data_IF_928321506274
#
_entry.id   IF_928321506274
#
_cell.length_a   1.000
_cell.length_b   1.000
_cell.length_c   1.000
_cell.angle_alpha   90.00
_cell.angle_beta   90.00
_cell.angle_gamma   90.00
#
_symmetry.space_group_name_H-M   'P 1'
#
loop_
_entity.id
_entity.type
_entity.pdbx_description
1 polymer ?
#
# COMPACT_ATOMS: atom_id res chain seq x y z
N UNK A 1 -1.47 38.33 -15.42
CA UNK A 1 -1.42 37.84 -16.28
C UNK A 1 -0.83 36.82 -16.99
N UNK A 2 0.34 36.63 -17.13
CA UNK A 2 0.87 34.72 -17.31
C UNK A 2 0.75 34.11 -16.30
N UNK A 3 0.37 34.34 -15.16
CA UNK A 3 0.57 33.22 -13.55
C UNK A 3 -0.87 33.15 -13.77
N UNK A 4 -1.74 34.16 -14.02
CA UNK A 4 -3.33 33.77 -14.32
C UNK A 4 -3.61 32.30 -15.51
N UNK A 5 -3.00 32.50 -16.45
CA UNK A 5 -3.41 31.47 -17.67
C UNK A 5 -2.56 30.27 -17.10
N UNK A 6 -1.36 30.39 -16.16
CA UNK A 6 -1.30 29.05 -15.67
C UNK A 6 -1.92 28.62 -14.81
N UNK A 7 -2.50 28.63 -14.02
CA UNK A 7 -3.37 28.77 -13.27
C UNK A 7 -4.49 28.19 -13.77
N UNK A 8 -5.09 28.62 -14.77
CA UNK A 8 -6.58 28.76 -15.20
C UNK A 8 -6.06 27.61 -16.05
N UNK A 9 -4.90 27.36 -16.71
CA UNK A 9 -4.73 25.97 -17.90
C UNK A 9 -4.36 24.44 -17.14
N UNK A 10 -3.96 24.77 -15.26
CA UNK A 10 -4.00 23.54 -14.45
C UNK A 10 -5.57 22.94 -14.00
N UNK A 11 -6.01 24.20 -14.12
CA UNK A 11 -7.37 23.76 -13.40
C UNK A 11 -8.04 23.51 -14.80
N UNK A 12 -8.14 23.82 -15.51
CA UNK A 12 -8.38 22.59 -16.99
C UNK A 12 -8.11 21.33 -16.74
N UNK A 13 -6.93 21.31 -17.14
CA UNK A 13 -6.04 19.77 -16.66
C UNK A 13 -6.64 19.16 -15.87
N UNK A 14 -6.79 19.31 -14.72
CA UNK A 14 -7.13 18.93 -13.21
C UNK A 14 -8.89 18.31 -13.46
N UNK A 15 -9.68 19.35 -13.66
CA UNK A 15 -10.92 18.89 -14.16
C UNK A 15 -11.56 17.96 -15.03
N UNK A 16 -10.51 17.50 -16.40
CA UNK A 16 -10.25 16.80 -17.25
C UNK A 16 -9.96 14.91 -16.69
N UNK A 17 -9.24 15.26 -15.27
CA UNK A 17 -8.41 14.35 -14.88
C UNK A 17 -9.34 13.50 -14.08
N UNK A 18 -10.31 14.38 -13.35
CA UNK A 18 -11.45 14.33 -12.19
C UNK A 18 -12.83 13.79 -13.41
N UNK A 19 -13.03 14.11 -14.45
CA UNK A 19 -14.16 13.98 -15.36
C UNK A 19 -13.62 12.08 -15.65
N UNK A 20 -12.34 11.70 -15.72
CA UNK A 20 -11.74 10.42 -16.80
C UNK A 20 -11.84 10.06 -15.35
N UNK A 21 -11.62 10.38 -14.14
CA UNK A 21 -11.62 9.39 -12.66
C UNK A 21 -12.84 9.12 -12.34
N UNK A 22 -13.82 9.88 -12.40
CA UNK A 22 -15.07 9.79 -12.07
C UNK A 22 -15.60 8.74 -13.28
N UNK A 23 -15.84 8.68 -14.34
CA UNK A 23 -15.78 7.63 -15.19
C UNK A 23 -15.07 6.69 -14.94
N UNK A 24 -14.07 6.20 -15.23
CA UNK A 24 -13.29 5.47 -14.68
C UNK A 24 -13.61 4.18 -13.19
N UNK A 25 -14.42 5.01 -12.38
CA UNK A 25 -14.85 4.66 -11.39
C UNK A 25 -15.92 3.64 -11.25
N UNK A 26 -16.87 4.60 -12.15
CA UNK A 26 -18.05 4.28 -12.40
C UNK A 26 -18.33 2.61 -13.32
N UNK A 27 -17.30 2.47 -14.54
CA UNK A 27 -17.12 2.08 -15.43
C UNK A 27 -16.23 0.65 -15.04
N UNK A 28 -15.78 0.51 -14.15
CA UNK A 28 -15.14 -0.93 -13.53
C UNK A 28 -16.12 -2.02 -12.77
N UNK A 29 -16.73 -3.07 -13.82
CA UNK A 29 -17.44 -4.31 -13.32
C UNK A 29 -16.68 -4.66 -12.41
N UNK A 30 -17.42 -5.26 -11.12
CA UNK A 30 -17.13 -6.01 -9.96
C UNK A 30 -16.28 -7.46 -10.53
N UNK A 31 -16.61 -8.37 -11.16
CA UNK A 31 -16.39 -9.13 -11.79
C UNK A 31 -14.93 -9.78 -12.46
N UNK A 32 -14.00 -8.81 -12.46
CA UNK A 32 -13.25 -8.83 -12.86
C UNK A 32 -11.99 -8.82 -12.56
N UNK A 33 -10.48 -9.96 -12.26
CA UNK A 33 -9.62 -9.92 -11.65
C UNK A 33 -8.65 -8.61 -11.33
N UNK A 34 -8.01 -8.07 -10.18
CA UNK A 34 -7.47 -7.45 -9.62
C UNK A 34 -8.61 -5.93 -9.68
N UNK A 35 -9.34 -5.83 -9.86
CA UNK A 35 -10.36 -4.67 -9.84
C UNK A 35 -10.35 -3.96 -8.35
N UNK A 36 -9.83 -4.11 -7.64
CA UNK A 36 -9.51 -3.48 -6.27
C UNK A 36 -8.12 -2.25 -6.53
N UNK A 37 -7.50 -3.51 -7.00
CA UNK A 37 -6.08 -2.58 -7.88
C UNK A 37 -6.56 -1.46 -8.73
N UNK A 38 -7.19 -1.97 -9.49
CA UNK A 38 -8.17 -0.96 -10.32
C UNK A 38 -8.62 0.26 -10.04
N UNK A 39 -8.87 0.06 -8.94
CA UNK A 39 -9.75 1.32 -8.21
C UNK A 39 -8.96 2.29 -7.43
N UNK A 40 -7.98 1.55 -6.72
CA UNK A 40 -6.93 2.09 -6.04
C UNK A 40 -5.99 3.15 -7.40
N UNK A 41 -5.33 2.80 -8.40
CA UNK A 41 -5.20 3.34 -9.48
C UNK A 41 -6.01 4.58 -9.45
N UNK A 42 -7.24 4.25 -10.13
CA UNK A 42 -8.32 5.30 -10.30
C UNK A 42 -8.32 6.26 -9.35
N UNK A 43 -8.49 6.40 -8.12
CA UNK A 43 -8.24 6.79 -6.88
C UNK A 43 -7.29 7.93 -6.99
N UNK A 44 -6.19 6.88 -7.10
CA UNK A 44 -4.72 7.62 -7.31
C UNK A 44 -4.92 8.93 -8.21
N UNK A 45 -5.12 8.32 -9.77
CA UNK A 45 -5.69 9.70 -10.58
C UNK A 45 -6.30 10.62 -9.65
N UNK A 46 -7.34 10.43 -9.35
CA UNK A 46 -8.05 11.51 -8.70
C UNK A 46 -7.29 12.23 -7.47
N UNK A 47 -6.58 12.07 -6.51
CA UNK A 47 -5.59 12.08 -5.65
C UNK A 47 -4.79 13.50 -6.10
N UNK A 48 -4.14 12.89 -7.68
CA UNK A 48 -3.10 14.00 -8.01
C UNK A 48 -4.38 15.02 -8.59
N UNK A 49 -5.12 14.62 -9.37
CA UNK A 49 -5.72 15.80 -9.98
C UNK A 49 -6.31 16.78 -9.00
N UNK A 50 -6.75 16.61 -7.57
CA UNK A 50 -6.63 17.30 -6.56
C UNK A 50 -5.57 17.76 -6.60
N UNK A 51 -4.38 17.50 -6.49
CA UNK A 51 -3.01 18.25 -5.59
C UNK A 51 -2.61 19.52 -7.09
N UNK A 52 -3.60 19.04 -8.54
CA UNK A 52 -3.15 19.97 -9.71
C UNK A 52 -3.71 21.17 -9.20
N UNK A 53 -5.44 21.24 -8.81
CA UNK A 53 -6.21 21.78 -8.90
C UNK A 53 -5.55 22.55 -7.67
N UNK A 54 -5.44 22.13 -6.31
CA UNK A 54 -4.84 23.08 -5.17
C UNK A 54 -3.51 23.62 -5.43
N UNK A 55 -3.01 23.31 -6.30
CA UNK A 55 -1.11 24.43 -7.15
C UNK A 55 -2.00 25.43 -7.63
N UNK A 56 -2.88 25.14 -8.73
CA UNK A 56 -3.89 26.24 -9.50
C UNK A 56 -4.75 27.34 -8.83
N UNK A 57 -5.30 27.07 -7.63
CA UNK A 57 -5.92 27.51 -6.72
C UNK A 57 -4.91 28.57 -5.94
N UNK A 58 -3.41 28.07 -5.87
CA UNK A 58 -2.20 28.98 -5.05
C UNK A 58 -2.24 28.07 -3.79
N UNK A 59 -2.63 27.13 -3.38
CA UNK A 59 -2.96 26.76 -2.21
C UNK A 59 -1.41 25.65 -1.80
N UNK A 60 -0.58 26.12 -2.34
CA UNK A 60 0.69 25.42 -1.71
C UNK A 60 1.02 24.52 -1.04
N UNK A 61 0.95 24.82 0.67
CA UNK A 61 0.63 23.93 1.46
C UNK A 61 0.26 22.94 1.67
N UNK A 62 -1.53 23.15 0.89
CA UNK A 62 -2.96 22.46 1.51
C UNK A 62 -2.00 21.14 0.26
N UNK A 63 -1.58 21.64 -1.02
CA UNK A 63 -1.71 20.33 -1.97
C UNK A 63 -0.26 19.85 -1.60
N UNK A 64 0.67 20.46 -1.21
CA UNK A 64 1.69 19.32 -0.23
C UNK A 64 1.33 18.49 0.69
N UNK A 65 0.73 18.48 1.75
CA UNK A 65 0.60 17.92 2.60
C UNK A 65 -0.48 16.88 2.34
N UNK A 66 -1.51 17.30 1.35
CA UNK A 66 -2.26 15.96 0.62
C UNK A 66 -1.50 15.29 -0.60
N UNK A 67 -0.38 15.98 -1.09
CA UNK A 67 1.06 14.94 -1.56
C UNK A 67 1.37 14.00 -1.24
N UNK A 68 1.64 14.55 0.41
CA UNK A 68 2.11 13.06 1.04
C UNK A 68 1.49 11.96 1.81
N UNK A 69 -0.09 12.82 2.02
CA UNK A 69 -0.90 11.87 2.44
C UNK A 69 -1.55 10.80 1.94
N UNK A 70 -1.86 10.99 0.19
CA UNK A 70 -2.13 10.19 -0.57
C UNK A 70 -2.01 9.08 -1.15
N UNK A 71 -0.48 8.78 -0.70
CA UNK A 71 0.22 7.47 -1.11
C UNK A 71 -0.05 6.51 0.29
N UNK A 72 -0.26 7.26 1.74
CA UNK A 72 -0.82 6.43 2.72
C UNK A 72 -1.95 6.32 3.01
N UNK A 73 -2.63 7.15 2.62
CA UNK A 73 -4.60 6.83 2.18
C UNK A 73 -4.72 5.41 1.04
N UNK A 74 -3.82 5.83 0.03
CA UNK A 74 -3.61 4.57 -1.02
C UNK A 74 -3.25 2.70 -0.25
N UNK A 75 -2.09 3.09 0.03
CA UNK A 75 -1.05 1.82 0.93
C UNK A 75 -2.10 1.41 1.85
N UNK A 76 -2.73 2.32 3.05
CA UNK A 76 -3.94 1.87 4.03
C UNK A 76 -4.99 0.89 3.74
N UNK A 77 -5.53 1.61 2.48
CA UNK A 77 -6.79 1.22 1.87
C UNK A 77 -6.23 0.00 1.03
N UNK A 78 -5.41 -0.22 0.39
CA UNK A 78 -5.22 -1.60 -0.33
C UNK A 78 -4.67 -2.56 0.73
N UNK A 79 -4.33 -2.22 1.84
CA UNK A 79 -4.05 -3.27 2.66
C UNK A 79 -5.08 -3.87 3.78
N UNK A 80 -6.18 -3.23 3.98
CA UNK A 80 -7.22 -2.91 4.03
C UNK A 80 -8.10 -3.96 2.99
N UNK A 81 -8.30 -3.62 2.10
CA UNK A 81 -9.11 -4.69 1.12
C UNK A 81 -8.65 -6.03 0.70
N UNK A 82 -7.13 -6.24 0.58
CA UNK A 82 -6.68 -7.27 0.58
C UNK A 82 -6.54 -8.24 1.88
N UNK A 83 -7.07 -7.83 2.72
CA UNK A 83 -6.97 -9.07 4.40
C UNK A 83 -9.06 -8.58 4.40
N UNK A 84 -9.59 -8.31 3.41
CA UNK A 84 -11.14 -8.41 3.25
C UNK A 84 -11.76 -9.45 1.93
N UNK A 85 -11.20 -8.72 1.28
CA UNK A 85 -12.28 -8.57 -0.13
C UNK A 85 -11.47 -9.50 -1.57
N UNK A 86 -9.96 -8.76 -1.51
CA UNK A 86 -9.07 -9.74 -1.99
C UNK A 86 -9.00 -11.37 -2.50
N UNK A 87 -9.05 -12.14 -1.03
CA UNK A 87 -9.00 -13.18 -1.50
C UNK A 87 -10.42 -13.82 -2.20
N UNK A 88 -11.56 -13.03 -2.41
CA UNK A 88 -12.58 -13.60 -3.04
C UNK A 88 -12.49 -13.59 -4.50
N UNK A 89 -11.84 -12.04 -4.83
CA UNK A 89 -11.81 -11.99 -6.63
C UNK A 89 -10.65 -12.40 -7.06
N UNK A 90 -9.77 -12.76 -6.19
CA UNK A 90 -8.51 -12.95 -6.70
C UNK A 90 -8.17 -14.84 -6.23
N UNK A 91 -9.16 -15.79 -6.03
CA UNK A 91 -9.06 -17.30 -5.08
C UNK A 91 -7.46 -17.72 -6.12
N UNK A 92 -6.71 -17.29 -7.10
CA UNK A 92 -6.04 -18.04 -8.10
C UNK A 92 -4.38 -17.06 -7.94
N UNK A 93 -4.65 -16.25 -6.60
CA UNK A 93 -2.85 -15.66 -6.43
C UNK A 93 -2.53 -16.55 -5.12
N UNK A 94 -3.40 -17.39 -4.87
CA UNK A 94 -3.09 -18.64 -3.69
C UNK A 94 -2.51 -19.84 -4.38
N UNK A 95 -2.59 -19.88 -5.81
CA UNK A 95 -2.26 -21.18 -6.87
C UNK A 95 -1.12 -20.60 -7.74
N UNK A 96 0.26 -19.36 -7.32
CA UNK A 96 1.05 -19.32 -7.31
C UNK A 96 1.53 -20.24 -6.89
N UNK A 97 1.93 -21.38 -7.05
CA UNK A 97 3.54 -22.30 -6.68
C UNK A 97 4.55 -21.83 -7.06
N UNK A 98 4.88 -21.15 -5.81
CA UNK A 98 6.70 -20.83 -5.90
C UNK A 98 6.98 -22.08 -6.40
N UNK A 99 6.79 -21.75 -7.57
CA UNK A 99 8.28 -22.76 -8.16
C UNK A 99 9.48 -21.94 -7.29
N UNK A 100 10.06 -22.04 -6.39
CA UNK A 100 11.25 -21.98 -5.58
C UNK A 100 12.01 -23.04 -6.09
N UNK A 101 13.20 -22.72 -7.07
CA UNK A 101 14.02 -23.12 -7.55
C UNK A 101 14.66 -23.25 -6.27
N UNK A 102 14.63 -24.55 -5.64
CA UNK A 102 15.15 -25.32 -4.25
C UNK A 102 17.04 -25.21 -4.30
N UNK A 103 17.49 -25.30 -5.51
CA UNK A 103 18.72 -25.21 -5.82
C UNK A 103 19.53 -23.59 -5.55
N UNK A 104 18.75 -22.43 -5.33
CA UNK A 104 18.49 -21.42 -4.80
C UNK A 104 19.28 -21.38 -3.40
N UNK A 105 19.67 -20.98 -2.84
CA UNK A 105 20.85 -20.68 -1.35
C UNK A 105 20.10 -19.99 -0.66
N UNK A 106 19.66 -19.08 -0.95
CA UNK A 106 18.83 -17.60 -0.27
C UNK A 106 17.18 -17.83 -0.50
N UNK A 107 16.92 -18.42 -1.20
CA UNK A 107 15.66 -18.75 -1.06
C UNK A 107 15.19 -19.53 -0.43
N UNK A 108 14.10 -19.45 0.86
CA UNK A 108 13.96 -20.47 1.41
C UNK A 108 11.83 -20.44 1.53
N UNK A 109 11.73 -21.37 1.26
CA UNK A 109 9.83 -21.51 2.22
C UNK A 109 9.63 -20.68 3.22
N UNK A 110 8.46 -19.74 3.12
CA UNK A 110 8.44 -19.22 4.46
C UNK A 110 7.83 -20.38 5.85
N UNK A 111 7.24 -21.42 5.34
CA UNK A 111 7.34 -22.44 6.57
C UNK A 111 8.43 -22.75 6.84
N UNK A 112 9.51 -22.58 6.12
CA UNK A 112 11.37 -23.43 6.67
C UNK A 112 11.65 -22.68 7.20
N UNK A 113 11.54 -21.32 7.19
CA UNK A 113 12.09 -20.12 8.37
C UNK A 113 10.95 -19.73 9.92
N UNK A 114 10.22 -19.77 9.41
CA UNK A 114 9.34 -20.17 10.63
C UNK A 114 9.29 -21.30 11.31
N UNK A 115 9.87 -22.56 11.30
CA UNK A 115 10.64 -24.05 11.57
C UNK A 115 11.51 -23.54 11.87
N UNK A 116 12.47 -22.96 11.64
CA UNK A 116 13.60 -22.66 11.97
C UNK A 116 13.56 -21.87 13.01
N UNK A 117 12.74 -20.63 13.18
CA UNK A 117 12.73 -19.85 13.99
C UNK A 117 12.43 -20.19 15.28
N UNK A 118 11.35 -21.19 15.47
CA UNK A 118 10.78 -22.07 16.12
C UNK A 118 11.61 -22.59 16.67
N UNK A 119 12.14 -23.38 16.12
CA UNK A 119 13.22 -24.64 16.71
C UNK A 119 14.59 -23.68 17.05
N UNK A 120 14.96 -22.43 16.97
CA UNK A 120 16.22 -22.12 17.79
C UNK A 120 15.61 -21.21 18.59
N UNK A 121 14.19 -20.76 18.77
CA UNK A 121 13.55 -20.10 20.11
C UNK A 121 13.31 -21.28 21.27
N UNK A 122 13.51 -22.90 20.79
CA UNK A 122 13.68 -23.79 21.82
C UNK A 122 14.55 -24.24 22.00
N UNK A 123 15.85 -23.90 21.48
CA UNK A 123 17.15 -24.30 21.75
C UNK A 123 17.90 -23.15 22.48
N UNK A 124 17.11 -21.57 22.59
CA UNK A 124 17.31 -20.64 23.02
C UNK A 124 16.56 -21.18 24.75
N UNK A 125 15.84 -21.48 24.91
CA UNK A 125 15.22 -21.93 26.46
C UNK A 125 15.79 -22.96 26.62
N UNK A 126 16.31 -23.67 26.34
CA UNK A 126 17.61 -25.10 26.99
C UNK A 126 18.78 -24.52 27.19
N UNK A 127 19.49 -23.60 26.48
CA UNK A 127 20.59 -23.41 26.98
C UNK A 127 20.30 -22.34 28.09
N UNK A 128 20.42 -22.65 29.19
CA UNK A 128 20.80 -21.82 30.49
C UNK A 128 21.70 -21.47 30.43
N UNK A 129 22.59 -20.97 29.63
CA UNK A 129 23.74 -20.30 29.90
C UNK A 129 23.72 -18.93 29.68
N UNK A 130 22.53 -18.45 28.52
CA UNK A 130 22.30 -17.14 28.32
C UNK A 130 20.99 -16.46 29.00
N UNK A 131 20.87 -16.74 30.39
CA UNK A 131 19.71 -16.26 31.22
C UNK A 131 20.16 -14.57 31.17
N UNK A 132 19.71 -13.63 30.48
CA UNK A 132 19.42 -12.63 30.53
C UNK A 132 18.74 -12.12 32.02
N UNK A 133 19.21 -11.80 32.58
CA UNK A 133 18.68 -10.69 33.99
C UNK A 133 17.70 -9.74 33.56
N UNK A 134 15.93 -9.84 33.68
CA UNK A 134 15.45 -8.91 33.47
C UNK A 134 15.50 -8.50 34.81
N UNK A 135 16.35 -7.29 34.93
CA UNK A 135 16.63 -6.78 35.91
C UNK A 135 15.20 -5.58 36.38
N UNK A 136 14.06 -6.52 37.06
CA UNK A 136 13.06 -5.36 37.83
C UNK A 136 13.77 -4.22 38.77
N UNK A 137 12.80 -3.20 37.96
CA UNK A 137 13.35 -1.92 38.75
C UNK A 137 12.00 -2.13 39.91
N UNK A 138 12.44 -2.02 41.05
CA UNK A 138 11.48 -2.15 42.13
C UNK A 138 11.80 -0.54 42.52
N UNK A 139 10.28 0.33 42.05
CA UNK A 139 10.15 1.42 42.45
C UNK A 139 9.68 1.45 43.51
N UNK A 140 10.38 2.02 44.71
CA UNK A 140 9.47 2.33 46.09
C UNK A 140 11.07 3.41 46.75
#
# INVERSE_FOLDING_TARGET
MIVEYIQSALLIIAAFLMIVAAVGMVSLPKDMKNVVYGRIHIVGVFDIACVIAMIGLGQYLLAGIYFVLAPFTAHAIANAFYKSEDVENNAKLGEVEEEIDDANPFVHHKSKIQELESEDSEKLKADERFTFSTLEIEEE
#
